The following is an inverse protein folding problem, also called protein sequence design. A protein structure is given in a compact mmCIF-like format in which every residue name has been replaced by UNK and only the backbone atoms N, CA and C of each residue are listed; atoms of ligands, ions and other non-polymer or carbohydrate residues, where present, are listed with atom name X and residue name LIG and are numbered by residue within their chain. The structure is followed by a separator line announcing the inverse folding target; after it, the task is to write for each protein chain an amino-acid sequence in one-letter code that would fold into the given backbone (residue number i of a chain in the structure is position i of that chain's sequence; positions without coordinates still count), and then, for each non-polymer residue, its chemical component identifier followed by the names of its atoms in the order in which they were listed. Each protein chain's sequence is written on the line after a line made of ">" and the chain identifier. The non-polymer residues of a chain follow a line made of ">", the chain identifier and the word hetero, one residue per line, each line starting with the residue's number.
data_IF_589511343981
#
_entry.id   IF_589511343981
#
_cell.length_a   1.000
_cell.length_b   1.000
_cell.length_c   1.000
_cell.angle_alpha   90.00
_cell.angle_beta   90.00
_cell.angle_gamma   90.00
#
_symmetry.space_group_name_H-M   'P 1'
#
loop_
_entity.id
_entity.type
_entity.pdbx_description
1 polymer ?
#
# COMPACT_ATOMS: atom_id res chain seq x y z
N UNK A 1 -2.74 4.18 -11.96
CA UNK A 1 -1.13 3.83 -12.32
C UNK A 1 -0.57 2.92 -11.69
N UNK A 2 0.18 1.76 -11.86
CA UNK A 2 0.25 0.79 -11.16
C UNK A 2 1.60 1.50 -9.75
N UNK A 3 1.87 0.90 -8.73
CA UNK A 3 2.65 1.68 -7.74
C UNK A 3 3.42 0.45 -6.77
N UNK A 4 4.47 0.95 -6.32
CA UNK A 4 5.01 0.09 -5.27
C UNK A 4 5.37 0.86 -3.95
N UNK A 5 5.17 0.23 -3.23
CA UNK A 5 5.45 0.77 -1.63
C UNK A 5 4.99 -0.24 -0.78
N UNK A 6 6.09 0.39 0.76
CA UNK A 6 5.82 -0.26 1.69
C UNK A 6 5.43 0.75 3.02
N UNK A 7 4.48 0.40 3.54
CA UNK A 7 4.01 1.23 4.22
C UNK A 7 3.79 0.84 6.04
N UNK A 8 4.77 1.39 6.80
CA UNK A 8 4.11 1.23 8.58
C UNK A 8 3.23 1.49 9.07
N UNK A 9 2.19 1.13 9.60
CA UNK A 9 0.96 1.91 10.15
C UNK A 9 1.63 2.74 11.56
N UNK A 10 0.97 3.73 11.75
CA UNK A 10 1.86 4.71 12.92
C UNK A 10 0.32 3.92 14.50
N UNK A 11 0.82 3.23 14.95
CA UNK A 11 0.24 2.96 16.37
C UNK A 11 -0.78 3.77 16.66
N UNK A 12 -0.43 5.30 16.83
CA UNK A 12 -1.31 6.32 17.96
C UNK A 12 -2.18 6.83 16.71
N UNK A 13 -2.05 6.72 15.60
CA UNK A 13 -2.90 7.22 14.79
C UNK A 13 -4.25 6.35 13.71
N UNK A 14 -4.95 5.58 14.64
CA UNK A 14 -5.75 4.50 14.22
C UNK A 14 -7.26 5.58 13.97
N UNK A 15 -7.87 5.69 13.23
CA UNK A 15 -9.24 6.27 13.42
C UNK A 15 -10.40 5.20 13.36
N UNK A 16 -10.63 4.86 12.20
CA UNK A 16 -11.57 3.53 12.02
C UNK A 16 -10.82 2.36 11.52
N UNK A 17 -11.24 1.20 12.39
CA UNK A 17 -10.62 -0.19 12.30
C UNK A 17 -11.29 -0.74 11.30
N UNK A 18 -12.65 -0.55 10.61
CA UNK A 18 -13.52 -1.44 9.72
C UNK A 18 -14.22 -0.27 8.56
N UNK A 19 -13.95 -1.26 7.45
CA UNK A 19 -15.17 -0.46 6.48
C UNK A 19 -15.50 0.84 6.34
N UNK A 20 -14.91 2.01 5.89
CA UNK A 20 -13.41 2.10 5.59
C UNK A 20 -12.47 1.84 6.74
N UNK A 21 -10.91 1.25 6.65
CA UNK A 21 -10.10 1.47 7.39
C UNK A 21 -9.24 2.58 7.29
N UNK A 22 -9.19 3.32 8.06
CA UNK A 22 -8.68 5.02 8.59
C UNK A 22 -7.82 5.11 9.34
N UNK A 23 -6.40 5.23 9.07
CA UNK A 23 -4.78 4.75 9.60
C UNK A 23 -3.99 6.41 8.83
N UNK A 24 -3.33 6.34 10.21
CA UNK A 24 -1.84 7.04 10.00
C UNK A 24 -1.04 5.84 9.48
N UNK A 25 -0.24 6.66 8.07
CA UNK A 25 0.91 5.63 7.89
C UNK A 25 2.13 6.11 7.33
N UNK A 26 3.51 5.55 7.39
CA UNK A 26 4.45 6.21 7.39
C UNK A 26 4.91 5.34 5.92
N UNK A 27 5.28 6.03 4.74
CA UNK A 27 5.67 5.68 3.52
C UNK A 27 7.12 5.55 3.81
N UNK A 28 7.38 4.10 3.83
CA UNK A 28 9.09 3.47 4.13
C UNK A 28 9.63 3.53 2.74
N UNK A 29 9.04 2.87 1.96
CA UNK A 29 9.35 2.34 0.51
C UNK A 29 8.72 3.06 -0.44
N UNK A 30 8.92 3.63 -2.03
CA UNK A 30 8.33 3.91 -3.28
C UNK A 30 7.35 4.57 -3.23
N UNK A 31 6.33 4.63 -3.58
CA UNK A 31 5.48 5.84 -3.70
C UNK A 31 3.98 5.15 -3.85
N UNK A 32 3.28 5.48 -2.63
CA UNK A 32 1.60 5.64 -2.28
C UNK A 32 0.65 6.31 -3.54
N UNK A 33 -0.35 5.68 -3.88
CA UNK A 33 -1.16 6.27 -4.99
C UNK A 33 -2.71 5.68 -4.90
N UNK A 34 -3.86 6.83 -4.96
CA UNK A 34 -4.47 6.02 -4.90
C UNK A 34 -4.86 5.10 -5.70
N UNK A 35 -6.34 4.22 -5.28
CA UNK A 35 -6.70 3.47 -5.90
C UNK A 35 -5.24 2.18 -6.12
N UNK A 36 -4.22 2.35 -5.26
CA UNK A 36 -3.57 1.15 -5.33
C UNK A 36 -4.02 0.35 -4.12
N UNK A 37 -4.09 -1.31 -4.36
CA UNK A 37 -4.62 -2.28 -3.74
C UNK A 37 -3.26 -2.75 -2.67
N UNK A 38 -4.17 -2.54 -1.39
CA UNK A 38 -2.94 -2.82 -0.36
C UNK A 38 -3.33 -4.60 -0.11
N UNK A 39 -2.27 -5.45 0.92
CA UNK A 39 -1.86 -6.46 1.65
C UNK A 39 -0.93 -6.39 2.84
N UNK A 40 -1.10 -7.21 3.40
CA UNK A 40 -0.18 -7.94 4.72
C UNK A 40 0.35 -8.73 4.42
N UNK A 41 1.80 -8.70 3.92
CA UNK A 41 2.24 -10.24 3.49
C UNK A 41 2.98 -10.82 4.53
N UNK A 42 2.89 -10.71 5.21
CA UNK A 42 3.15 -11.91 6.69
C UNK A 42 2.11 -12.26 7.40
N UNK A 43 0.83 -12.09 6.78
CA UNK A 43 -0.28 -12.54 6.79
C UNK A 43 -1.04 -13.46 5.48
N UNK A 44 0.47 -14.40 4.80
CA UNK A 44 -0.18 -14.81 3.75
C UNK A 44 -0.72 -13.95 2.55
N UNK A 45 -0.12 -12.86 2.57
CA UNK A 45 -0.38 -11.62 2.02
C UNK A 45 -2.23 -11.18 1.60
N UNK A 46 -2.39 -11.24 3.15
CA UNK A 46 -4.02 -11.00 3.57
C UNK A 46 -4.15 -9.66 2.99
N UNK A 47 -5.00 -9.70 2.02
CA UNK A 47 -5.46 -8.09 0.99
C UNK A 47 -6.85 -7.83 1.89
N UNK A 48 -6.67 -6.25 1.79
CA UNK A 48 -7.18 -5.95 2.85
C UNK A 48 -8.04 -3.96 2.62
N UNK A 49 -7.69 -4.06 0.92
CA UNK A 49 -8.59 -3.22 -0.15
C UNK A 49 -8.00 -2.50 -0.75
N UNK A 50 -8.23 -1.21 -0.84
CA UNK A 50 -7.68 -0.25 -1.79
C UNK A 50 -7.43 1.07 -1.10
N UNK A 51 -6.61 1.85 -1.47
CA UNK A 51 -6.07 3.03 -0.74
C UNK A 51 -7.02 4.10 -1.86
N UNK A 52 -8.40 4.87 -0.94
CA UNK A 52 -9.45 5.65 -1.59
C UNK A 52 -9.41 7.02 -1.38
N UNK A 53 -8.46 7.34 -0.21
CA UNK A 53 -7.85 9.00 -0.47
C UNK A 53 -6.62 8.95 0.61
N UNK A 54 -5.64 9.74 0.40
CA UNK A 54 -4.45 10.16 1.22
C UNK A 54 -4.42 11.57 1.62
N UNK A 55 -4.38 11.68 2.96
CA UNK A 55 -4.11 13.37 3.44
C UNK A 55 -2.93 13.56 3.96
N UNK A 56 -2.49 14.62 3.71
CA UNK A 56 -1.24 14.92 4.26
C UNK A 56 -1.19 16.34 5.03
N UNK A 57 -1.12 16.62 6.26
CA UNK A 57 -1.28 17.89 6.78
C UNK A 57 -2.91 18.37 6.36
N UNK A 58 -3.87 17.55 6.85
CA UNK A 58 -5.34 18.02 6.47
C UNK A 58 -5.72 18.34 5.08
N UNK A 59 -4.68 17.77 3.88
CA UNK A 59 -5.01 18.32 2.82
C UNK A 59 -4.81 17.09 2.07
N UNK A 60 -5.84 17.10 0.62
CA UNK A 60 -5.60 15.78 0.07
C UNK A 60 -5.16 15.87 -1.12
N UNK A 61 -4.03 14.92 -1.05
CA UNK A 61 -3.43 14.57 -2.38
C UNK A 61 -3.28 13.19 -3.38
N UNK A 62 -2.96 13.25 -4.12
CA UNK A 62 -3.10 12.16 -4.90
C UNK A 62 -1.87 11.17 -4.96
N UNK A 63 -0.94 10.94 -4.03
CA UNK A 63 0.45 10.67 -3.87
C UNK A 63 1.42 10.97 -2.63
N UNK A 64 1.95 10.02 -2.13
CA UNK A 64 3.03 10.22 -0.87
C UNK A 64 4.24 9.55 -1.07
N UNK A 65 5.09 10.27 -0.78
CA UNK A 65 6.66 9.40 -1.67
C UNK A 65 7.39 9.23 -0.20
N UNK A 66 8.02 7.89 -0.33
CA UNK A 66 9.40 7.66 0.79
C UNK A 66 9.36 8.93 2.02
N UNK A 67 9.59 8.74 2.92
CA UNK A 67 9.58 9.39 3.92
C UNK A 67 8.48 10.44 4.83
N UNK A 68 7.04 10.27 3.32
CA UNK A 68 5.94 11.15 4.31
C UNK A 68 5.26 10.45 5.55
N UNK A 69 4.78 10.97 6.27
CA UNK A 69 3.96 10.64 6.78
C UNK A 69 2.66 11.05 6.56
N UNK A 70 1.15 10.09 6.25
CA UNK A 70 0.15 10.45 6.36
C UNK A 70 -1.09 9.75 6.64
N UNK A 71 -2.68 10.14 6.95
CA UNK A 71 -3.40 9.38 6.65
C UNK A 71 -3.90 8.93 5.28
N UNK A 72 -4.58 7.66 5.34
CA UNK A 72 -5.23 6.84 4.65
C UNK A 72 -6.60 6.28 4.61
N UNK A 73 -7.18 6.38 3.45
CA UNK A 73 -8.35 5.23 3.73
C UNK A 73 -8.32 4.23 3.17
N UNK A 74 -8.72 3.31 3.54
CA UNK A 74 -8.43 1.87 2.82
C UNK A 74 -9.97 1.25 2.91
N UNK A 75 -10.01 1.56 1.21
CA UNK A 75 -11.63 0.63 1.47
C UNK A 75 -11.73 -0.90 0.81
N UNK A 76 -12.43 -1.29 1.66
CA UNK A 76 -12.07 -2.79 1.14
C UNK A 76 -13.27 -3.64 0.17
N UNK A 77 -13.04 -4.48 -0.92
CA UNK A 77 -14.25 -4.53 -1.51
C UNK A 77 -14.96 -5.95 -0.88
N UNK A 78 -16.12 -6.47 -1.46
CA UNK A 78 -16.84 -7.26 -0.79
C UNK A 78 -16.51 -8.70 -0.17
N UNK A 79 -15.37 -9.12 -1.06
CA UNK A 79 -14.38 -10.05 -0.50
C UNK A 79 -13.71 -9.89 0.53
N UNK A 80 -13.21 -8.64 0.78
CA UNK A 80 -12.28 -8.17 1.90
C UNK A 80 -13.34 -7.63 3.21
N UNK A 81 -14.43 -7.94 3.08
CA UNK A 81 -15.32 -6.77 3.89
C UNK A 81 -15.23 -7.50 5.76
N UNK A 82 -14.96 -8.11 5.50
CA UNK A 82 -14.53 -9.21 7.04
C UNK A 82 -13.77 -9.03 7.80
N UNK A 83 -12.59 -8.50 6.63
CA UNK A 83 -11.19 -7.82 7.47
C UNK A 83 -11.59 -6.82 8.30
N UNK A 84 -10.68 -6.37 9.68
CA UNK A 84 -10.29 -5.75 10.42
C UNK A 84 -9.27 -5.02 11.07
N UNK A 85 -8.94 -4.35 11.98
CA UNK A 85 -7.78 -3.53 12.27
C UNK A 85 -7.60 -3.89 13.14
N UNK A 86 -6.62 -4.50 14.42
CA UNK A 86 -6.78 -4.97 15.96
C UNK A 86 -6.85 -6.54 15.74
N UNK A 87 -7.64 -7.02 14.68
CA UNK A 87 -8.14 -8.86 14.94
C UNK A 87 -7.37 -9.97 14.21
N UNK A 88 -7.49 -9.13 12.45
CA UNK A 88 -6.76 -9.83 11.56
C UNK A 88 -5.52 -9.39 11.32
N UNK A 89 -5.06 -7.79 11.38
CA UNK A 89 -3.48 -7.36 11.03
C UNK A 89 -4.11 -6.26 12.51
N UNK A 90 -2.51 -5.65 12.77
CA UNK A 90 -2.07 -4.18 13.40
C UNK A 90 -0.82 -3.87 13.09
N UNK A 91 -0.64 -2.77 13.75
CA UNK A 91 0.62 -1.74 13.37
C UNK A 91 1.93 -2.30 13.51
N UNK A 92 1.70 -4.00 13.93
CA UNK A 92 3.35 -4.77 13.96
C UNK A 92 3.02 -5.08 12.94
N UNK A 93 2.39 -4.86 11.90
CA UNK A 93 2.32 -5.35 10.10
C UNK A 93 2.28 -4.52 9.41
N UNK A 94 3.75 -4.87 8.42
CA UNK A 94 3.90 -3.48 7.31
C UNK A 94 2.62 -4.07 6.09
N UNK A 95 2.09 -3.26 5.37
CA UNK A 95 1.44 -3.32 4.46
C UNK A 95 2.29 -2.76 3.07
N UNK A 96 1.66 -3.37 1.53
CA UNK A 96 2.12 -3.59 0.93
C UNK A 96 1.26 -3.41 -0.50
N UNK A 97 1.91 -2.94 -1.33
CA UNK A 97 0.99 -2.91 -2.94
C UNK A 97 0.86 -4.22 -3.07
N UNK A 98 -0.29 -5.02 -3.51
CA UNK A 98 -0.16 -5.96 -4.49
C UNK A 98 0.48 -5.66 -5.77
N UNK A 99 1.62 -6.32 -5.86
CA UNK A 99 2.10 -6.90 -7.47
C UNK A 99 1.87 -8.07 -8.08
N UNK A 100 2.09 -7.81 -9.37
CA UNK A 100 1.30 -8.83 -10.32
C UNK A 100 2.29 -9.04 -11.28
N UNK A 101 2.13 -9.86 -12.19
CA UNK A 101 3.30 -10.05 -13.45
C UNK A 101 3.02 -8.70 -14.37
N UNK A 102 1.85 -8.81 -14.56
CA UNK A 102 1.12 -7.84 -15.58
C UNK A 102 1.09 -6.59 -14.82
N UNK A 103 0.95 -6.23 -13.85
CA UNK A 103 1.62 -4.81 -12.88
C UNK A 103 3.19 -4.29 -13.47
N UNK A 104 4.09 -5.43 -13.29
CA UNK A 104 5.44 -5.18 -13.63
C UNK A 104 5.32 -5.34 -14.91
N UNK A 105 4.96 -5.49 -15.91
CA UNK A 105 4.93 -5.62 -17.59
C UNK A 105 4.57 -3.93 -17.64
N UNK A 106 2.85 -3.86 -16.87
CA UNK A 106 3.13 -2.28 -17.64
C UNK A 106 3.64 -1.19 -16.93
N UNK A 107 4.31 -1.29 -16.08
CA UNK A 107 5.60 -0.78 -15.39
C UNK A 107 6.36 -0.09 -16.36
N UNK A 108 7.13 -1.68 -16.65
CA UNK A 108 8.21 -1.33 -18.07
C UNK A 108 7.86 -0.77 -18.74
N UNK A 109 6.50 -0.92 -19.47
CA UNK A 109 6.20 -0.78 -20.75
C UNK A 109 5.70 0.56 -21.05
N UNK A 110 5.37 1.22 -19.93
CA UNK A 110 4.18 2.52 -20.07
C UNK A 110 5.72 3.68 -18.68
N UNK A 111 5.58 3.26 -18.21
CA UNK A 111 6.58 4.00 -16.83
C UNK A 111 7.34 4.31 -16.30
N UNK A 112 8.81 3.54 -17.45
CA UNK A 112 10.16 3.52 -17.37
C UNK A 112 10.41 4.61 -17.19
N UNK A 113 10.52 5.63 -17.30
CA UNK A 113 10.72 6.36 -17.32
C UNK A 113 10.46 7.47 -16.07
N UNK A 114 9.48 7.69 -15.23
CA UNK A 114 8.71 8.24 -14.09
C UNK A 114 8.98 7.24 -12.88
N UNK A 115 10.09 5.92 -12.69
CA UNK A 115 9.93 5.07 -12.36
C UNK A 115 11.82 5.57 -11.70
N UNK A 116 11.67 5.80 -10.04
CA UNK A 116 13.20 6.06 -9.91
C UNK A 116 13.88 4.63 -9.94
N UNK A 117 15.28 4.57 -9.54
CA UNK A 117 16.18 3.33 -9.52
C UNK A 117 15.62 2.61 -8.08
N UNK A 118 15.38 3.68 -7.30
CA UNK A 118 14.65 2.87 -6.10
C UNK A 118 13.44 2.33 -6.13
N UNK A 119 12.61 2.68 -7.08
CA UNK A 119 11.34 2.30 -6.96
C UNK A 119 11.44 0.64 -8.01
N UNK A 120 12.53 0.68 -8.92
CA UNK A 120 13.28 -0.81 -9.34
C UNK A 120 13.71 -1.59 -8.52
N UNK A 121 14.41 -1.09 -7.83
CA UNK A 121 15.00 -2.06 -6.35
C UNK A 121 13.76 -2.54 -5.76
N UNK A 122 13.20 -2.22 -5.15
CA UNK A 122 11.86 -2.32 -4.62
C UNK A 122 11.03 -3.64 -5.46
N UNK A 123 10.66 -3.35 -6.88
CA UNK A 123 10.02 -4.13 -7.40
C UNK A 123 10.92 -5.36 -7.45
N UNK A 124 12.15 -5.38 -8.12
CA UNK A 124 12.95 -6.80 -7.63
C UNK A 124 13.09 -7.55 -6.11
N UNK A 125 12.97 -6.68 -5.41
CA UNK A 125 12.97 -7.66 -3.84
C UNK A 125 11.53 -8.00 -3.70
N UNK A 126 10.41 -7.50 -3.70
CA UNK A 126 8.76 -7.54 -3.85
C UNK A 126 8.82 -9.04 -4.84
N UNK A 127 9.30 -9.21 -5.71
CA UNK A 127 9.00 -10.60 -6.87
C UNK A 127 9.19 -11.80 -6.09
N UNK A 128 10.10 -11.95 -4.99
CA UNK A 128 10.53 -13.14 -4.98
C UNK A 128 9.09 -13.36 -3.79
N UNK A 129 9.07 -12.55 -2.59
CA UNK A 129 7.99 -12.65 -2.57
C UNK A 129 7.16 -12.97 -2.56
N UNK A 130 6.04 -12.23 -3.72
CA UNK A 130 5.05 -12.39 -4.30
C UNK A 130 5.10 -14.16 -5.17
N UNK A 131 6.30 -14.72 -5.47
CA UNK A 131 6.56 -15.72 -6.31
C UNK A 131 5.80 -15.81 -6.97
N UNK A 132 6.81 -14.09 -8.17
CA UNK A 132 6.74 -14.01 -8.92
C UNK A 132 8.14 -14.11 -10.28
N UNK A 133 7.63 -14.88 -10.93
CA UNK A 133 9.30 -15.12 -12.07
C UNK A 133 9.32 -13.59 -12.49
#
# INVERSE_FOLDING_TARGET
>A
MPSTQVLNIIPQYVFNKKDPIVVGVDVSEGTLRLNTPLCVPDKEFLEIGRVASIEKDHRPVEKAIKGDSVAIKIQPTSAQAHVTYGRHFDSANALMSRISRRTIDCLKENFREDMRKEDWQLIMRMKPIFGIQ
#
